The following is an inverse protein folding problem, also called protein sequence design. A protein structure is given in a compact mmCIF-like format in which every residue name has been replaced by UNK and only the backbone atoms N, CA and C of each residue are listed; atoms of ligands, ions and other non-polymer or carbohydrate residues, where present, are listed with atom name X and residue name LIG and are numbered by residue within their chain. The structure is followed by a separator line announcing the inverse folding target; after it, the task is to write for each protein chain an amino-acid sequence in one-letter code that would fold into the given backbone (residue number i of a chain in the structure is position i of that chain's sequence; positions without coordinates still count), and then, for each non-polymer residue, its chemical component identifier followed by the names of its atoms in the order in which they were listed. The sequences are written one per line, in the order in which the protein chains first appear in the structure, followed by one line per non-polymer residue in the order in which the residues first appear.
data_IF_533380852717
#
_entry.id   IF_533380852717
#
_cell.length_a   1.000
_cell.length_b   1.000
_cell.length_c   1.000
_cell.angle_alpha   90.00
_cell.angle_beta   90.00
_cell.angle_gamma   90.00
#
_symmetry.space_group_name_H-M   'P 1'
#
loop_
_entity.id
_entity.type
_entity.pdbx_description
1 polymer ?
#
# COMPACT_ATOMS: atom_id res chain seq x y z
N UNK A 1 -1.00 13.01 -19.98
CA UNK A 1 -0.90 11.52 -19.22
C UNK A 1 -2.01 10.52 -20.29
N UNK A 2 -1.39 9.21 -20.81
CA UNK A 2 -2.45 8.51 -21.84
C UNK A 2 -3.58 7.83 -20.72
N UNK A 3 -4.86 7.04 -20.68
CA UNK A 3 -5.29 6.17 -20.22
C UNK A 3 -4.79 5.08 -19.37
N UNK A 4 -3.84 4.32 -20.49
CA UNK A 4 -2.84 3.34 -20.70
C UNK A 4 -1.48 3.55 -19.74
N UNK A 5 -1.27 4.31 -19.34
CA UNK A 5 0.01 5.38 -18.66
C UNK A 5 -0.18 5.02 -17.72
N UNK A 6 -1.98 6.00 -16.96
CA UNK A 6 -2.38 5.92 -15.52
C UNK A 6 -2.40 4.64 -15.18
N UNK A 7 -3.22 3.69 -15.64
CA UNK A 7 -3.57 2.38 -14.79
C UNK A 7 -2.21 1.28 -15.01
N UNK A 8 -1.03 1.62 -15.83
CA UNK A 8 0.34 1.36 -15.87
C UNK A 8 0.97 1.56 -14.54
N UNK A 9 0.91 3.08 -13.96
CA UNK A 9 1.18 3.48 -13.00
C UNK A 9 0.57 3.52 -11.81
N UNK A 10 -0.55 2.68 -11.71
CA UNK A 10 -1.72 2.61 -10.62
C UNK A 10 -0.95 1.26 -10.12
N UNK A 11 -0.91 0.28 -11.14
CA UNK A 11 -0.79 -1.19 -11.37
C UNK A 11 1.11 -1.27 -10.46
N UNK A 12 1.75 -0.30 -10.93
CA UNK A 12 2.42 -0.54 -10.66
C UNK A 12 2.73 -0.05 -9.16
N UNK A 13 2.11 1.09 -8.81
CA UNK A 13 2.13 1.63 -7.08
C UNK A 13 1.43 0.41 -6.73
N UNK A 14 0.39 -0.11 -7.06
CA UNK A 14 -0.66 -1.73 -6.18
C UNK A 14 0.73 -2.86 -5.79
N UNK A 15 1.85 -2.92 -6.49
CA UNK A 15 2.55 -3.68 -6.46
C UNK A 15 3.93 -3.47 -5.55
N UNK A 16 4.10 -2.56 -5.75
CA UNK A 16 5.07 -1.84 -4.85
C UNK A 16 4.26 -1.53 -3.32
N UNK A 17 3.08 -1.28 -3.26
CA UNK A 17 2.63 -1.47 -2.14
C UNK A 17 2.47 -2.66 -1.31
N UNK A 18 2.04 -3.50 -2.11
CA UNK A 18 1.73 -4.99 -1.53
C UNK A 18 3.11 -5.73 -1.51
N UNK A 19 3.98 -5.64 -1.73
CA UNK A 19 5.26 -5.73 -1.57
C UNK A 19 6.01 -5.79 -0.70
N UNK A 20 5.93 -4.23 -0.33
CA UNK A 20 6.14 -3.75 0.89
C UNK A 20 5.60 -4.22 1.78
N UNK A 21 4.19 -4.40 1.48
CA UNK A 21 3.20 -4.76 2.65
C UNK A 21 3.71 -6.09 3.15
N UNK A 22 4.10 -7.20 2.11
CA UNK A 22 4.55 -8.45 2.58
C UNK A 22 6.23 -8.44 3.12
N UNK A 23 7.07 -7.34 2.64
CA UNK A 23 8.00 -7.35 3.20
C UNK A 23 7.66 -6.91 4.95
N UNK A 24 7.13 -6.00 5.38
CA UNK A 24 6.70 -5.45 6.49
C UNK A 24 5.72 -7.01 7.20
N UNK A 25 5.11 -8.05 6.61
CA UNK A 25 4.42 -8.93 7.33
C UNK A 25 5.40 -10.36 8.40
N UNK A 26 6.63 -10.59 6.97
CA UNK A 26 7.55 -11.54 6.99
C UNK A 26 8.50 -11.21 7.38
N UNK A 27 9.05 -10.11 7.38
CA UNK A 27 10.62 -9.78 7.90
C UNK A 27 10.68 -10.64 9.12
N UNK A 28 11.61 -11.37 9.56
CA UNK A 28 11.78 -11.73 10.79
C UNK A 28 12.21 -10.40 11.91
N UNK A 29 11.09 -10.36 13.01
CA UNK A 29 11.78 -9.51 13.99
C UNK A 29 12.28 -10.48 14.81
N UNK A 30 13.48 -9.93 16.03
CA UNK A 30 14.17 -10.88 16.67
C UNK A 30 13.06 -10.60 18.13
N UNK A 31 12.79 -11.83 18.70
CA UNK A 31 12.21 -11.50 19.62
C UNK A 31 11.30 -10.71 20.66
N UNK A 32 9.85 -10.10 19.90
CA UNK A 32 9.04 -9.48 20.31
C UNK A 32 8.01 -10.35 20.43
N UNK A 33 7.36 -9.77 22.15
CA UNK A 33 6.18 -10.05 22.14
C UNK A 33 5.04 -10.69 21.66
N UNK A 34 4.68 -11.99 21.39
CA UNK A 34 3.41 -12.35 20.64
C UNK A 34 2.05 -10.84 20.45
N UNK A 35 1.97 -10.46 21.52
CA UNK A 35 0.94 -8.91 21.32
C UNK A 35 1.82 -8.60 20.32
N UNK A 36 2.93 -7.91 20.09
CA UNK A 36 3.33 -6.94 19.39
C UNK A 36 3.33 -7.36 17.99
N UNK A 37 3.61 -8.77 17.52
CA UNK A 37 3.14 -9.16 16.45
C UNK A 37 1.69 -8.97 15.51
N UNK A 38 0.59 -9.22 16.89
CA UNK A 38 -0.73 -9.22 16.12
C UNK A 38 -0.59 -7.36 16.30
N UNK A 39 -0.33 -6.48 16.50
CA UNK A 39 -0.34 -5.11 16.39
C UNK A 39 0.02 -4.58 15.27
N UNK A 40 1.21 -5.39 15.33
CA UNK A 40 1.96 -5.39 13.64
C UNK A 40 1.18 -5.56 12.48
N UNK A 41 0.77 -6.82 12.73
CA UNK A 41 -0.35 -7.09 11.34
C UNK A 41 -1.26 -6.38 11.54
N UNK A 42 -2.36 -5.73 12.32
CA UNK A 42 -3.47 -4.95 11.56
C UNK A 42 -2.75 -3.56 11.56
N UNK A 43 -1.48 -3.32 12.22
CA UNK A 43 -1.06 -1.69 11.46
C UNK A 43 -0.41 -2.02 10.14
N UNK A 44 -0.36 -2.81 9.45
CA UNK A 44 0.39 -3.25 8.33
C UNK A 44 -0.82 -3.32 7.19
N UNK A 45 -1.72 -4.35 7.64
CA UNK A 45 -3.35 -3.78 6.77
C UNK A 45 -3.60 -3.17 6.92
N UNK A 46 -3.47 -2.36 8.31
CA UNK A 46 -4.92 -0.85 7.98
C UNK A 46 -3.85 0.11 7.42
N UNK A 47 -2.41 -0.23 7.24
CA UNK A 47 -1.82 1.21 6.52
C UNK A 47 -1.68 0.47 4.88
N UNK A 48 -2.03 -0.57 4.62
CA UNK A 48 -1.84 -1.04 2.62
C UNK A 48 -3.26 -0.68 2.77
N UNK A 49 -4.43 -0.93 3.65
CA UNK A 49 -5.89 -0.19 2.63
C UNK A 49 -6.01 0.70 2.83
N UNK A 50 -5.59 2.31 3.74
CA UNK A 50 -5.23 3.35 3.50
C UNK A 50 -4.78 3.99 2.68
N UNK A 51 -3.53 3.23 2.18
CA UNK A 51 -2.65 3.86 1.70
C UNK A 51 -3.16 2.87 -0.06
N UNK A 52 -3.87 2.39 -0.10
CA UNK A 52 -4.60 1.74 -1.72
C UNK A 52 -5.76 2.84 -1.68
N UNK A 53 -6.25 3.09 -0.68
CA UNK A 53 -7.70 4.21 -1.09
C UNK A 53 -7.16 5.34 -1.41
N UNK A 54 -5.98 5.89 -0.82
CA UNK A 54 -5.16 6.93 -1.09
C UNK A 54 -4.92 6.88 -2.57
N UNK A 55 -4.54 5.58 -2.98
CA UNK A 55 -3.53 5.80 -4.49
C UNK A 55 -4.54 5.84 -5.53
N UNK A 56 -5.95 5.08 -5.50
CA UNK A 56 -7.38 4.93 -5.95
C UNK A 56 -8.05 6.67 -5.95
N UNK A 57 -7.96 7.12 -4.83
CA UNK A 57 -8.43 8.54 -4.63
C UNK A 57 -7.72 9.65 -5.48
N UNK A 58 -6.53 9.11 -5.39
CA UNK A 58 -5.16 9.96 -6.34
C UNK A 58 -5.22 9.87 -7.93
N UNK A 59 -5.22 8.40 -8.01
CA UNK A 59 -5.38 8.10 -9.44
C UNK A 59 -6.95 8.53 -10.08
N UNK A 60 -7.89 8.09 -9.56
CA UNK A 60 -9.33 8.51 -10.09
C UNK A 60 -9.42 10.24 -9.96
N UNK A 61 -9.61 10.94 -9.20
CA UNK A 61 -9.84 11.71 -8.61
C UNK A 61 -8.59 13.07 -8.63
N UNK A 62 -7.77 13.14 -8.10
CA UNK A 62 -6.46 14.37 -7.65
C UNK A 62 -6.04 14.30 -9.51
N UNK A 63 -5.76 13.42 -9.85
CA UNK A 63 -5.01 13.59 -11.02
C UNK A 63 -5.53 13.74 -12.44
N UNK A 64 -6.90 13.45 -11.72
CA UNK A 64 -7.97 14.18 -12.69
C UNK A 64 -8.13 15.83 -12.83
N UNK A 65 -8.10 16.08 -11.87
CA UNK A 65 -8.94 17.82 -11.41
C UNK A 65 -7.74 18.43 -11.73
N UNK A 66 -6.08 17.59 -10.91
CA UNK A 66 -5.49 18.98 -10.79
C UNK A 66 -3.96 17.99 -11.35
N UNK A 67 -3.87 17.65 -13.09
CA UNK A 67 -2.61 16.95 -13.37
C UNK A 67 -1.10 17.37 -13.31
#
# INVERSE_FOLDING_TARGET
MTTSSRWRRLLRAVLLLLAVGAVLLFVPLPMLPASVLGYRQTLVIFGIVVALGKLLYDTLFYDHYWP
#
